data_IF_663032416754
#
_entry.id   IF_663032416754
#
_cell.length_a   1.000
_cell.length_b   1.000
_cell.length_c   1.000
_cell.angle_alpha   90.00
_cell.angle_beta   90.00
_cell.angle_gamma   90.00
#
_symmetry.space_group_name_H-M   'P 1'
#
loop_
_entity.id
_entity.type
_entity.pdbx_description
1 polymer ?
#
# COMPACT_ATOMS: atom_id res chain seq x y z
N UNK A 1 -3.68 -37.00 48.09
CA UNK A 1 -3.17 -37.06 46.63
C UNK A 1 -4.01 -35.54 46.16
N UNK A 2 -3.83 -34.69 45.95
CA UNK A 2 -4.46 -33.64 45.83
C UNK A 2 -4.57 -33.10 43.84
N UNK A 3 -4.77 -33.46 43.11
CA UNK A 3 -4.96 -33.29 41.49
C UNK A 3 -4.95 -31.64 41.60
N UNK A 4 -4.14 -30.83 42.00
CA UNK A 4 -4.10 -29.50 41.56
C UNK A 4 -4.10 -28.95 39.33
N UNK A 5 -5.50 -28.63 39.13
CA UNK A 5 -5.54 -28.20 38.74
C UNK A 5 -5.11 -27.14 37.93
N UNK A 6 -3.61 -27.29 37.05
CA UNK A 6 -3.07 -26.40 36.19
C UNK A 6 -3.50 -25.96 34.98
N UNK A 7 -4.45 -26.09 34.80
CA UNK A 7 -4.86 -25.18 33.53
C UNK A 7 -5.27 -23.42 33.29
N UNK A 8 -4.12 -23.10 32.36
CA UNK A 8 -4.71 -21.60 32.13
C UNK A 8 -5.51 -20.88 31.58
N UNK A 9 -6.34 -22.71 31.28
CA UNK A 9 -8.06 -22.03 31.19
C UNK A 9 -8.85 -21.48 32.31
N UNK A 10 -8.37 -22.13 33.78
CA UNK A 10 -9.57 -21.50 34.72
C UNK A 10 -9.12 -20.08 35.62
N UNK A 11 -6.91 -19.11 35.19
CA UNK A 11 -6.57 -18.66 35.42
C UNK A 11 -6.36 -17.29 35.05
N UNK A 12 -7.17 -17.51 33.61
CA UNK A 12 -7.76 -16.10 32.73
C UNK A 12 -9.27 -16.28 32.51
N UNK A 13 -9.74 -15.66 33.16
CA UNK A 13 -11.62 -15.79 32.76
C UNK A 13 -12.34 -14.85 31.82
N UNK A 14 -11.61 -15.86 30.56
CA UNK A 14 -12.19 -16.11 29.31
C UNK A 14 -13.09 -16.26 29.15
N UNK A 15 -13.73 -14.94 28.73
CA UNK A 15 -15.43 -15.52 28.50
C UNK A 15 -15.76 -16.57 27.59
N UNK A 16 -16.95 -17.32 27.78
CA UNK A 16 -16.95 -18.88 26.86
C UNK A 16 -17.20 -18.50 25.37
N UNK A 17 -16.21 -19.51 24.51
CA UNK A 17 -16.33 -18.82 22.77
C UNK A 17 -17.70 -18.59 22.17
N UNK A 18 -17.68 -17.53 21.92
CA UNK A 18 -19.49 -16.98 21.55
C UNK A 18 -19.15 -17.60 19.83
N UNK A 19 -19.75 -18.71 19.36
CA UNK A 19 -19.95 -18.90 18.16
C UNK A 19 -20.67 -17.96 17.23
N UNK A 20 -19.64 -17.76 16.97
CA UNK A 20 -19.66 -16.44 15.38
C UNK A 20 -20.36 -17.13 14.44
N UNK A 21 -21.73 -17.67 13.88
CA UNK A 21 -22.12 -17.76 12.74
C UNK A 21 -21.69 -17.17 11.79
N UNK A 22 -20.59 -18.03 10.82
CA UNK A 22 -20.19 -17.57 9.81
C UNK A 22 -20.98 -17.30 8.86
N UNK A 23 -21.45 -15.70 8.43
CA UNK A 23 -21.98 -15.50 7.33
C UNK A 23 -21.10 -15.77 6.26
N UNK A 24 -22.10 -16.39 5.64
CA UNK A 24 -21.09 -16.77 3.70
C UNK A 24 -21.32 -15.21 2.91
N UNK A 25 -19.88 -14.27 3.76
CA UNK A 25 -20.02 -13.32 2.31
C UNK A 25 -19.52 -13.58 0.81
N UNK A 26 -20.50 -13.17 0.13
CA UNK A 26 -20.64 -13.40 -0.88
C UNK A 26 -19.43 -12.42 -1.90
N UNK A 27 -18.19 -13.20 -1.48
CA UNK A 27 -16.76 -12.93 -2.13
C UNK A 27 -17.01 -11.91 -3.48
N UNK A 28 -17.88 -12.63 -4.35
CA UNK A 28 -17.56 -12.15 -5.51
C UNK A 28 -18.63 -11.12 -6.16
N UNK A 29 -19.51 -10.35 -5.23
CA UNK A 29 -20.12 -9.41 -5.53
C UNK A 29 -19.14 -7.93 -4.86
N UNK A 30 -18.67 -8.73 -3.75
CA UNK A 30 -17.22 -7.29 -3.20
C UNK A 30 -16.22 -7.26 -3.98
N UNK A 31 -15.80 -8.29 -4.44
CA UNK A 31 -14.41 -8.27 -5.52
C UNK A 31 -14.85 -7.08 -6.95
N UNK A 32 -15.74 -7.14 -7.16
CA UNK A 32 -16.61 -6.49 -8.61
C UNK A 32 -16.61 -4.89 -8.53
N UNK A 33 -17.42 -5.02 -6.75
CA UNK A 33 -17.58 -3.46 -6.53
C UNK A 33 -15.90 -2.70 -6.29
N UNK A 34 -15.30 -3.62 -5.19
CA UNK A 34 -13.97 -3.30 -5.39
C UNK A 34 -12.76 -2.96 -6.97
N UNK A 35 -13.18 -3.60 -8.01
CA UNK A 35 -12.59 -3.10 -9.01
C UNK A 35 -13.56 -2.16 -9.62
N UNK A 36 -14.58 -2.01 -9.88
CA UNK A 36 -14.91 -0.76 -10.16
C UNK A 36 -14.97 0.33 -9.18
N UNK A 37 -14.38 0.23 -8.23
CA UNK A 37 -13.80 1.57 -7.90
C UNK A 37 -12.37 1.83 -7.65
N UNK A 38 -11.81 0.87 -8.26
CA UNK A 38 -10.14 1.04 -8.74
C UNK A 38 -10.07 1.31 -10.57
N UNK A 39 -11.12 1.01 -11.06
CA UNK A 39 -11.48 1.45 -12.39
C UNK A 39 -11.94 2.85 -12.77
N UNK A 40 -12.76 3.55 -12.01
CA UNK A 40 -13.13 5.02 -12.76
C UNK A 40 -12.41 6.25 -12.60
N UNK A 41 -11.10 5.88 -12.67
CA UNK A 41 -10.02 7.07 -12.65
C UNK A 41 -8.74 7.04 -13.18
N UNK A 42 -8.56 5.80 -14.44
CA UNK A 42 -7.20 6.02 -15.45
C UNK A 42 -7.19 6.40 -16.01
N UNK A 43 -6.66 7.55 -15.90
CA UNK A 43 -5.86 9.00 -16.59
C UNK A 43 -5.08 8.01 -17.86
N UNK A 44 -5.13 8.21 -19.19
CA UNK A 44 -4.01 7.91 -19.57
C UNK A 44 -2.25 7.92 -19.58
N UNK A 45 -2.17 6.81 -18.62
CA UNK A 45 -0.69 7.47 -18.41
C UNK A 45 0.28 6.93 -19.30
N UNK A 46 0.97 7.12 -19.70
CA UNK A 46 2.16 6.86 -20.85
C UNK A 46 3.40 6.07 -20.08
N UNK A 47 4.11 5.18 -19.83
CA UNK A 47 5.18 5.26 -19.22
C UNK A 47 6.51 5.30 -20.27
N UNK A 48 7.46 6.03 -19.73
CA UNK A 48 8.82 6.78 -20.49
C UNK A 48 9.93 5.80 -19.70
N UNK A 49 10.70 5.23 -20.07
CA UNK A 49 11.79 4.98 -19.80
C UNK A 49 12.90 5.55 -20.70
N UNK A 50 13.82 5.44 -19.84
CA UNK A 50 14.93 6.44 -20.39
C UNK A 50 16.47 6.36 -19.74
N UNK A 51 17.91 6.14 -20.42
CA UNK A 51 18.81 5.86 -19.86
C UNK A 51 19.53 7.17 -19.48
N UNK A 52 20.12 7.13 -18.29
CA UNK A 52 20.65 8.22 -17.76
C UNK A 52 22.16 7.62 -17.10
N UNK A 53 23.38 8.54 -17.66
CA UNK A 53 24.37 7.99 -16.84
C UNK A 53 24.46 8.11 -15.76
N UNK A 54 25.26 7.19 -14.85
CA UNK A 54 25.07 6.51 -13.70
C UNK A 54 26.10 7.45 -12.58
N UNK A 55 26.73 8.53 -12.72
CA UNK A 55 27.06 9.62 -11.98
C UNK A 55 26.20 11.19 -11.79
N UNK A 56 25.36 10.61 -13.10
CA UNK A 56 24.16 11.96 -13.44
C UNK A 56 22.81 11.75 -12.47
N UNK A 57 22.69 10.18 -12.46
CA UNK A 57 21.68 9.87 -11.66
C UNK A 57 22.18 10.02 -10.15
N UNK A 58 23.26 9.64 -10.03
CA UNK A 58 23.93 9.95 -8.46
C UNK A 58 23.36 11.31 -8.03
N UNK A 59 23.65 11.97 -8.75
CA UNK A 59 24.00 14.00 -8.48
C UNK A 59 22.09 14.09 -8.35
N UNK A 60 21.56 13.50 -9.24
CA UNK A 60 19.73 13.69 -9.02
C UNK A 60 19.67 13.15 -7.79
N UNK A 61 20.03 12.14 -7.55
CA UNK A 61 19.23 11.19 -6.23
C UNK A 61 19.85 12.21 -5.13
N UNK A 62 20.50 12.59 -4.74
CA UNK A 62 21.50 13.53 -3.83
C UNK A 62 20.62 14.70 -4.13
N UNK A 63 20.57 15.21 -4.47
CA UNK A 63 19.47 16.65 -4.65
C UNK A 63 18.26 16.65 -4.08
N UNK A 64 17.73 15.28 -4.70
CA UNK A 64 16.23 14.78 -4.73
C UNK A 64 15.75 14.64 -2.99
N UNK A 65 16.74 13.65 -2.44
CA UNK A 65 16.83 13.49 -1.44
C UNK A 65 16.88 14.67 0.09
N UNK A 66 17.41 15.76 -0.96
CA UNK A 66 17.73 16.90 0.08
C UNK A 66 15.95 17.95 -0.05
N UNK A 67 15.70 17.73 -0.84
CA UNK A 67 14.57 18.21 -1.37
C UNK A 67 13.31 17.96 -0.62
N UNK A 68 13.55 16.40 -1.05
CA UNK A 68 12.53 15.26 -0.48
C UNK A 68 10.93 15.11 -1.33
N UNK A 69 11.69 15.34 -2.70
CA UNK A 69 10.83 15.00 -3.96
C UNK A 69 11.51 13.61 -4.55
N UNK A 70 10.09 12.91 -5.42
CA UNK A 70 10.52 11.49 -6.06
C UNK A 70 10.99 12.03 -7.34
N UNK A 71 11.60 11.08 -7.52
CA UNK A 71 12.10 11.18 -9.05
C UNK A 71 11.21 11.72 -10.13
N UNK A 72 10.10 10.98 -10.08
CA UNK A 72 8.99 11.08 -10.79
C UNK A 72 8.40 12.41 -10.66
N UNK A 73 7.99 13.15 -9.61
CA UNK A 73 7.67 14.80 -9.71
C UNK A 73 8.56 15.64 -9.79
N UNK A 74 9.66 15.83 -9.83
CA UNK A 74 11.30 16.31 -10.29
C UNK A 74 11.15 15.62 -11.92
N UNK A 75 10.59 15.38 -12.70
CA UNK A 75 10.77 14.92 -14.22
C UNK A 75 9.62 15.75 -14.40
N UNK A 76 8.50 15.30 -13.88
CA UNK A 76 7.41 15.98 -14.34
C UNK A 76 7.43 17.36 -14.05
N UNK A 77 8.26 18.33 -13.01
CA UNK A 77 8.04 19.60 -13.17
C UNK A 77 9.19 20.24 -14.05
N UNK A 78 10.22 19.50 -14.25
CA UNK A 78 11.60 20.05 -15.56
C UNK A 78 10.49 19.66 -16.72
N UNK A 79 9.55 18.98 -16.67
CA UNK A 79 9.14 19.08 -17.95
C UNK A 79 7.90 20.15 -18.45
N UNK A 80 7.00 20.36 -17.26
CA UNK A 80 6.27 21.38 -16.77
C UNK A 80 7.02 22.75 -17.03
N UNK A 81 8.03 23.22 -16.90
CA UNK A 81 9.20 24.12 -16.47
C UNK A 81 9.20 24.49 -17.97
N UNK A 82 9.30 23.73 -18.49
CA UNK A 82 10.00 23.65 -20.10
C UNK A 82 8.99 23.70 -21.39
N UNK A 83 7.62 23.14 -20.97
CA UNK A 83 6.31 23.32 -21.91
C UNK A 83 5.75 25.16 -21.61
N UNK A 84 5.77 25.23 -20.43
CA UNK A 84 5.02 26.38 -20.11
C UNK A 84 6.13 27.83 -19.96
N UNK A 85 7.00 27.55 -20.22
CA UNK A 85 8.30 28.84 -21.05
C UNK A 85 7.76 29.28 -22.48
#
# INVERSE_FOLDING_TARGET
MAKEKLGLKETLGLSPRQNIKKTVIDVEKTEKAVKELHSTGKKEITRLSVDIDKELFKKMKVKLAQEGMTVRDYVLSLIEADILK
#
